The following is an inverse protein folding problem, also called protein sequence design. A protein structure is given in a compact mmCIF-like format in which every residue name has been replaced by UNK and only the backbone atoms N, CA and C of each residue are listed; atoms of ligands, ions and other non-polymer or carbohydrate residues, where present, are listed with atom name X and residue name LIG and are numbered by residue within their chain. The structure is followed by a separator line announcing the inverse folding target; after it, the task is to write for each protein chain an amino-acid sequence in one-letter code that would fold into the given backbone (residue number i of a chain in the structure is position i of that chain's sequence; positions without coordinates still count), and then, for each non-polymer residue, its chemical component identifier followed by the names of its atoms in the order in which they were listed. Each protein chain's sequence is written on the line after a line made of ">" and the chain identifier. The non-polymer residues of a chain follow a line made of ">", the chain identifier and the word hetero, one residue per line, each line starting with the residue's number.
data_IF_939883429624
#
_entry.id   IF_939883429624
#
_cell.length_a   1.000
_cell.length_b   1.000
_cell.length_c   1.000
_cell.angle_alpha   90.00
_cell.angle_beta   90.00
_cell.angle_gamma   90.00
#
_symmetry.space_group_name_H-M   'P 1'
#
loop_
_entity.id
_entity.type
_entity.pdbx_description
1 polymer ?
#
# COMPACT_ATOMS: atom_id res chain seq x y z
N UNK A 1 19.56 -29.93 -8.88
CA UNK A 1 19.08 -29.03 -10.30
C UNK A 1 18.89 -27.22 -9.96
N UNK A 2 19.57 -26.45 -9.89
CA UNK A 2 19.30 -24.86 -9.69
C UNK A 2 17.75 -24.79 -10.17
N UNK A 3 17.12 -24.44 -9.81
CA UNK A 3 15.52 -24.03 -9.74
C UNK A 3 15.72 -22.68 -10.89
N UNK A 4 14.99 -22.24 -11.96
CA UNK A 4 15.02 -21.38 -13.02
C UNK A 4 14.17 -20.58 -12.29
N UNK A 5 14.85 -19.07 -12.29
CA UNK A 5 14.16 -17.64 -12.09
C UNK A 5 13.13 -17.18 -12.81
N UNK A 6 12.27 -17.61 -13.72
CA UNK A 6 11.42 -17.42 -14.32
C UNK A 6 10.68 -18.81 -14.69
N UNK A 7 9.34 -19.31 -14.05
CA UNK A 7 8.53 -20.41 -14.91
C UNK A 7 7.65 -19.97 -15.24
N UNK A 8 6.22 -20.60 -15.44
CA UNK A 8 5.02 -20.43 -15.93
C UNK A 8 4.12 -22.01 -16.27
N UNK A 9 4.60 -22.44 -15.28
CA UNK A 9 4.18 -23.53 -14.87
C UNK A 9 2.80 -23.35 -14.08
N UNK A 10 1.34 -24.27 -14.26
CA UNK A 10 0.47 -24.33 -13.49
C UNK A 10 0.22 -23.63 -12.38
N UNK A 11 1.78 -24.21 -11.73
CA UNK A 11 1.26 -23.23 -9.94
C UNK A 11 1.81 -22.02 -9.92
N UNK A 12 2.10 -21.48 -11.05
CA UNK A 12 2.61 -19.85 -11.04
C UNK A 12 1.76 -19.26 -11.68
N UNK A 13 0.51 -19.24 -12.44
CA UNK A 13 -1.17 -19.16 -12.53
C UNK A 13 -2.18 -19.36 -11.27
N UNK A 14 -1.60 -20.36 -10.33
CA UNK A 14 -2.19 -20.37 -9.54
C UNK A 14 -2.18 -19.48 -8.37
N UNK A 15 -0.69 -18.90 -8.37
CA UNK A 15 0.17 -18.15 -7.47
C UNK A 15 -0.16 -16.46 -8.18
N UNK A 16 -0.38 -16.53 -9.23
CA UNK A 16 -0.67 -15.17 -9.58
C UNK A 16 -2.01 -14.63 -9.32
N UNK A 17 -3.23 -15.63 -8.83
CA UNK A 17 -4.35 -15.25 -8.56
C UNK A 17 -4.03 -14.51 -6.42
N UNK A 18 -2.85 -15.21 -6.36
CA UNK A 18 -2.97 -14.98 -4.59
C UNK A 18 -2.62 -12.97 -4.36
N UNK A 19 -2.43 -12.76 -5.09
CA UNK A 19 -2.28 -11.29 -5.02
C UNK A 19 -3.62 -10.41 -5.75
N UNK A 20 -4.01 -11.06 -6.35
CA UNK A 20 -5.66 -10.30 -6.69
C UNK A 20 -6.90 -10.05 -5.32
N UNK A 21 -6.26 -10.90 -4.13
CA UNK A 21 -7.66 -10.36 -3.69
C UNK A 21 -7.08 -9.45 -2.72
N UNK A 22 -6.10 -8.98 -2.83
CA UNK A 22 -5.58 -7.82 -2.16
C UNK A 22 -5.58 -6.42 -2.69
N UNK A 23 -5.36 -6.37 -3.99
CA UNK A 23 -5.14 -5.66 -4.98
C UNK A 23 -6.44 -5.08 -5.30
N UNK A 24 -6.96 -6.17 -6.24
CA UNK A 24 -8.37 -5.56 -6.65
C UNK A 24 -9.24 -4.64 -6.49
N UNK A 25 -9.71 -5.12 -5.06
CA UNK A 25 -10.84 -4.07 -3.98
C UNK A 25 -10.23 -2.99 -4.46
N UNK A 26 -9.10 -2.89 -4.05
CA UNK A 26 -8.75 -1.69 -3.56
C UNK A 26 -8.61 -0.61 -4.93
N UNK A 27 -8.09 -1.22 -6.25
CA UNK A 27 -7.85 -0.50 -7.83
C UNK A 27 -9.56 -0.19 -7.93
N UNK A 28 -10.27 -1.07 -8.09
CA UNK A 28 -11.53 -1.11 -8.32
C UNK A 28 -12.48 0.00 -7.43
N UNK A 29 -12.40 -0.25 -6.28
CA UNK A 29 -12.84 1.69 -4.92
C UNK A 29 -12.42 2.37 -5.93
N UNK A 30 -11.51 3.06 -6.15
CA UNK A 30 -10.65 3.89 -6.27
C UNK A 30 -11.37 4.72 -7.54
N UNK A 31 -11.31 3.52 -8.39
CA UNK A 31 -12.05 4.23 -9.71
C UNK A 31 -13.36 4.10 -9.61
N UNK A 32 -14.26 3.17 -9.30
CA UNK A 32 -15.29 3.52 -8.64
C UNK A 32 -15.81 4.83 -7.96
N UNK A 33 -14.78 5.42 -7.32
CA UNK A 33 -14.71 6.97 -6.57
C UNK A 33 -14.79 8.00 -7.15
N UNK A 34 -14.42 7.69 -8.78
CA UNK A 34 -13.93 8.60 -9.83
C UNK A 34 -12.62 8.98 -9.69
N UNK A 35 -11.69 8.52 -8.61
CA UNK A 35 -10.21 9.52 -8.23
C UNK A 35 -9.17 8.59 -9.54
N UNK A 36 -9.56 7.77 -10.47
CA UNK A 36 -8.55 6.81 -10.88
C UNK A 36 -9.25 6.51 -12.63
N UNK A 37 -9.04 6.55 -13.41
CA UNK A 37 -9.43 5.53 -14.20
C UNK A 37 -8.65 4.56 -14.35
N UNK A 38 -9.41 3.60 -14.38
CA UNK A 38 -9.31 1.83 -14.38
C UNK A 38 -8.44 1.40 -15.08
N UNK A 39 -8.45 1.66 -16.45
CA UNK A 39 -7.61 0.71 -17.62
C UNK A 39 -6.27 1.61 -17.49
N UNK A 40 -5.75 2.49 -17.50
CA UNK A 40 -4.60 3.20 -16.71
C UNK A 40 -3.95 2.69 -15.71
N UNK A 41 -4.69 2.73 -14.73
CA UNK A 41 -4.03 1.97 -13.43
C UNK A 41 -3.89 0.79 -13.76
N UNK A 42 -4.76 0.17 -14.55
CA UNK A 42 -4.47 -1.56 -15.14
C UNK A 42 -3.08 -1.53 -15.67
N UNK A 43 -2.69 -0.75 -16.45
CA UNK A 43 -1.93 -0.77 -17.66
C UNK A 43 -0.26 -0.51 -16.57
N UNK A 44 -0.42 0.70 -15.88
CA UNK A 44 0.81 0.91 -15.00
C UNK A 44 1.12 -0.34 -14.13
N UNK A 45 -0.15 -0.40 -13.07
CA UNK A 45 0.12 -1.67 -12.44
C UNK A 45 0.93 -2.68 -13.43
N UNK A 46 0.30 -3.33 -14.21
CA UNK A 46 0.57 -4.51 -14.98
C UNK A 46 2.52 -4.15 -15.25
N UNK A 47 2.81 -3.29 -15.93
CA UNK A 47 3.89 -2.64 -16.45
C UNK A 47 4.91 -2.73 -14.94
N UNK A 48 4.60 -2.14 -14.25
CA UNK A 48 5.70 -2.30 -12.46
C UNK A 48 5.69 -3.85 -12.09
N UNK A 49 4.76 -4.48 -12.41
CA UNK A 49 4.48 -5.93 -12.08
C UNK A 49 5.30 -6.53 -12.94
N UNK A 50 5.67 -6.53 -14.08
CA UNK A 50 6.47 -6.88 -15.20
C UNK A 50 7.70 -6.72 -15.13
N UNK A 51 7.87 -5.31 -14.55
CA UNK A 51 9.15 -5.01 -14.60
C UNK A 51 9.84 -5.48 -13.02
N UNK A 52 8.76 -5.51 -12.16
CA UNK A 52 9.37 -6.35 -10.83
C UNK A 52 9.83 -7.68 -11.03
N UNK A 53 9.06 -8.38 -11.36
CA UNK A 53 9.42 -9.72 -12.24
C UNK A 53 10.31 -10.30 -12.45
N UNK A 54 11.42 -9.01 -13.44
CA UNK A 54 12.02 -9.45 -14.48
C UNK A 54 13.40 -8.69 -13.11
N UNK A 55 13.15 -7.90 -12.23
CA UNK A 55 14.36 -7.66 -12.00
C UNK A 55 14.47 -8.00 -10.50
N UNK A 56 13.73 -8.57 -9.50
CA UNK A 56 13.62 -9.62 -8.16
C UNK A 56 13.69 -10.64 -8.24
N UNK A 57 13.29 -11.09 -9.58
CA UNK A 57 13.62 -12.95 -9.92
C UNK A 57 12.44 -13.64 -8.65
N UNK A 58 12.53 -13.37 -7.91
CA UNK A 58 11.15 -14.26 -7.23
C UNK A 58 9.51 -13.87 -7.13
N UNK A 59 8.28 -14.33 -6.51
CA UNK A 59 6.99 -13.88 -6.92
C UNK A 59 7.37 -12.80 -5.82
N UNK A 60 7.28 -11.54 -5.99
CA UNK A 60 7.03 -10.43 -5.51
C UNK A 60 5.63 -9.50 -6.04
N UNK A 61 4.90 -8.89 -5.07
CA UNK A 61 4.07 -8.44 -4.86
C UNK A 61 3.74 -7.06 -5.57
N UNK A 62 2.80 -6.40 -6.61
CA UNK A 62 3.37 -4.85 -6.76
C UNK A 62 1.69 -4.58 -6.12
N UNK A 63 1.26 -3.53 -4.82
CA UNK A 63 0.21 -3.49 -4.14
C UNK A 63 -0.39 -1.92 -4.18
N UNK A 64 -1.45 -1.44 -4.36
CA UNK A 64 -1.91 -0.28 -3.79
C UNK A 64 -1.56 0.05 -2.70
N UNK A 65 -1.07 1.18 -2.49
CA UNK A 65 -0.94 2.24 -1.38
C UNK A 65 -2.48 2.32 -0.62
N UNK A 66 -2.54 1.13 0.41
CA UNK A 66 -4.13 1.02 1.27
C UNK A 66 -4.37 2.14 2.37
N UNK A 67 -3.38 3.15 2.44
CA UNK A 67 -3.95 4.24 3.57
C UNK A 67 -3.92 5.39 2.97
N UNK A 68 -3.11 6.01 2.01
CA UNK A 68 -3.81 6.84 0.88
C UNK A 68 -4.85 6.41 -0.18
N UNK A 69 -5.38 5.05 0.00
CA UNK A 69 -6.83 4.93 -1.12
C UNK A 69 -7.88 5.26 -0.14
N UNK A 70 -7.48 4.72 1.48
CA UNK A 70 -8.95 5.04 2.23
C UNK A 70 -9.34 6.22 2.78
N UNK A 71 -8.03 7.02 2.56
CA UNK A 71 -7.98 8.70 2.88
C UNK A 71 -8.40 9.43 1.76
N UNK A 72 -8.54 9.18 0.71
CA UNK A 72 -8.45 9.56 -0.68
C UNK A 72 -10.44 9.40 -0.83
N UNK A 73 -10.71 7.98 -0.65
CA UNK A 73 -12.13 7.46 -0.75
C UNK A 73 -12.96 8.32 0.51
N UNK A 74 -12.57 8.65 1.71
CA UNK A 74 -13.08 8.80 2.79
C UNK A 74 -13.17 10.55 2.84
N UNK A 75 -12.08 11.19 2.21
CA UNK A 75 -11.98 12.62 1.62
C UNK A 75 -12.56 12.82 0.80
N UNK A 76 -13.25 12.06 -0.11
CA UNK A 76 -13.49 12.30 -1.53
C UNK A 76 -12.33 13.56 -2.24
N UNK A 77 -11.49 12.91 -2.05
CA UNK A 77 -10.21 13.66 -2.99
C UNK A 77 -9.79 13.36 -4.38
N UNK A 78 -9.59 14.13 -5.52
CA UNK A 78 -9.30 13.89 -6.81
C UNK A 78 -8.20 13.22 -6.98
N UNK A 79 -8.00 12.81 -8.29
CA UNK A 79 -6.84 12.41 -9.01
C UNK A 79 -5.69 13.67 -8.44
N UNK A 80 -5.29 14.81 -8.81
CA UNK A 80 -4.80 15.39 -8.57
C UNK A 80 -3.46 15.29 -6.88
N UNK A 81 -4.59 14.44 -5.95
CA UNK A 81 -3.86 14.38 -4.71
C UNK A 81 -3.37 12.99 -4.89
N UNK A 82 -3.83 11.75 -5.44
CA UNK A 82 -3.07 10.75 -6.09
C UNK A 82 -1.43 11.08 -6.80
N UNK A 83 -2.00 11.82 -7.69
CA UNK A 83 -0.70 12.24 -8.49
C UNK A 83 0.46 12.69 -7.50
N UNK A 84 0.09 13.85 -6.23
CA UNK A 84 0.67 14.39 -5.70
C UNK A 84 1.14 13.61 -4.76
N UNK A 85 0.85 12.34 -4.22
CA UNK A 85 1.31 11.47 -3.35
C UNK A 85 2.25 10.46 -3.74
N UNK A 86 1.78 9.94 -5.13
CA UNK A 86 3.02 8.94 -6.26
C UNK A 86 3.83 10.48 -6.53
N UNK A 87 4.50 11.61 -6.21
CA UNK A 87 5.42 12.00 -6.65
C UNK A 87 6.11 12.29 -5.20
N UNK A 88 5.95 12.85 -4.25
CA UNK A 88 6.09 12.63 -2.50
C UNK A 88 6.58 11.32 -2.22
N UNK A 89 6.11 10.12 -2.76
CA UNK A 89 6.26 8.61 -2.36
C UNK A 89 7.50 8.50 -3.09
N UNK A 90 7.35 8.61 -4.79
CA UNK A 90 8.80 8.88 -5.50
C UNK A 90 10.24 9.82 -4.72
N UNK A 91 9.80 10.83 -4.47
CA UNK A 91 11.03 11.71 -4.07
C UNK A 91 11.61 10.94 -2.73
N UNK A 92 10.61 10.67 -1.90
CA UNK A 92 11.10 10.17 -0.28
C UNK A 92 11.63 8.98 -0.82
N UNK A 93 11.17 7.72 -1.40
CA UNK A 93 11.70 6.30 -1.51
C UNK A 93 13.05 6.19 -2.37
N UNK A 94 13.24 7.49 -3.04
CA UNK A 94 14.54 7.73 -4.04
C UNK A 94 15.49 7.95 -2.91
N UNK A 95 14.94 9.25 -2.45
CA UNK A 95 16.12 9.88 -1.52
C UNK A 95 16.63 8.18 0.08
N UNK A 96 15.46 7.58 0.21
CA UNK A 96 15.87 6.74 0.92
C UNK A 96 16.54 5.68 0.64
N UNK A 97 16.64 5.24 -0.70
CA UNK A 97 17.44 4.21 -1.76
C UNK A 97 18.87 4.76 -1.57
N UNK A 98 19.14 5.76 -1.98
CA UNK A 98 20.51 6.44 -2.22
C UNK A 98 21.25 6.43 -0.93
N UNK A 99 20.43 7.35 0.07
CA UNK A 99 21.05 7.33 1.52
C UNK A 99 21.23 6.16 2.40
N UNK A 100 20.56 5.19 2.51
CA UNK A 100 20.37 3.68 2.82
C UNK A 100 19.79 4.14 4.31
N UNK A 101 19.03 5.02 4.34
CA UNK A 101 18.03 5.51 5.38
C UNK A 101 17.01 4.56 5.86
N UNK A 102 16.56 4.08 5.06
CA UNK A 102 15.23 3.19 5.16
C UNK A 102 15.19 2.10 6.03
N UNK A 103 16.28 1.82 6.78
CA UNK A 103 16.66 0.62 8.36
C UNK A 103 16.80 1.39 9.29
N UNK A 104 17.20 2.40 9.04
CA UNK A 104 17.13 3.64 10.47
C UNK A 104 16.43 3.98 10.67
N UNK A 105 15.03 4.64 9.73
CA UNK A 105 14.03 4.96 9.84
C UNK A 105 13.67 4.46 10.45
N UNK A 106 12.85 3.25 9.85
CA UNK A 106 11.97 1.91 10.04
C UNK A 106 11.89 1.53 11.27
N UNK A 107 13.73 1.95 12.14
CA UNK A 107 13.36 1.78 13.67
C UNK A 107 13.12 2.72 14.30
N UNK A 108 12.34 3.87 13.71
CA UNK A 108 11.73 4.90 14.42
C UNK A 108 10.32 4.42 14.69
N UNK A 109 9.71 3.65 13.93
CA UNK A 109 7.88 2.65 13.76
C UNK A 109 8.65 1.55 14.25
N UNK A 110 7.93 1.60 16.13
CA UNK A 110 7.65 0.36 16.88
C UNK A 110 6.55 -0.29 16.02
N UNK A 111 6.25 -1.61 16.59
CA UNK A 111 5.14 -2.49 16.53
C UNK A 111 3.89 -1.69 16.63
N UNK A 112 3.73 -1.51 17.69
CA UNK A 112 2.77 -0.32 18.20
C UNK A 112 2.19 0.45 17.20
N UNK A 113 3.41 1.45 16.75
CA UNK A 113 3.15 2.50 15.91
C UNK A 113 2.22 2.23 14.55
N UNK A 114 3.58 0.86 14.07
CA UNK A 114 2.37 0.12 12.77
C UNK A 114 1.05 -0.14 12.84
N UNK A 115 0.98 -1.45 14.23
CA UNK A 115 -0.25 -1.38 14.62
C UNK A 115 -1.83 -0.41 14.18
N UNK A 116 -1.14 0.68 15.19
CA UNK A 116 -2.30 1.93 15.17
C UNK A 116 -2.27 2.44 13.66
N UNK A 117 -1.53 1.91 13.24
CA UNK A 117 -2.09 2.96 11.74
C UNK A 117 -2.48 1.92 10.86
N UNK A 118 -2.43 1.06 10.98
CA UNK A 118 -3.31 -0.53 10.39
C UNK A 118 -4.73 -0.37 11.07
N UNK A 119 -4.71 -0.23 12.12
CA UNK A 119 -6.03 0.25 12.45
C UNK A 119 -7.00 1.31 12.17
N UNK A 120 -5.83 2.47 12.28
CA UNK A 120 -6.74 3.54 11.48
C UNK A 120 -7.09 3.43 10.66
N UNK A 121 -6.09 2.70 9.23
CA UNK A 121 -6.42 2.30 7.64
C UNK A 121 -8.07 1.33 7.34
N UNK A 122 -7.68 0.85 8.57
CA UNK A 122 -8.82 -0.78 8.18
C UNK A 122 -10.31 -0.10 9.01
N UNK A 123 -10.21 1.26 9.83
CA UNK A 123 -11.57 1.84 9.95
C UNK A 123 -11.96 2.73 8.85
N UNK A 124 -10.85 3.18 8.57
CA UNK A 124 -11.17 4.00 7.40
C UNK A 124 -11.61 3.56 6.25
N UNK A 125 -11.13 2.41 5.59
CA UNK A 125 -11.75 1.29 4.79
C UNK A 125 -12.74 0.91 4.95
N UNK A 126 -13.53 0.95 6.49
CA UNK A 126 -15.07 0.77 6.74
C UNK A 126 -15.75 1.88 6.35
N UNK A 127 -15.13 3.00 6.62
CA UNK A 127 -15.99 4.11 5.94
C UNK A 127 -16.00 4.20 4.95
N UNK A 128 -14.55 3.87 3.66
CA UNK A 128 -14.92 4.19 2.47
C UNK A 128 -16.04 3.17 1.94
N UNK A 129 -16.38 1.72 2.71
CA UNK A 129 -16.90 0.94 2.01
C UNK A 129 -18.54 1.36 2.63
N UNK A 130 -18.27 2.26 3.29
CA UNK A 130 -20.04 2.75 4.20
C UNK A 130 -20.70 3.45 2.80
N UNK A 131 -19.47 4.78 2.92
CA UNK A 131 -20.14 5.70 1.27
C UNK A 131 -19.98 4.98 0.53
N UNK A 132 -19.43 3.81 -0.11
CA UNK A 132 -19.63 3.84 -1.54
C UNK A 132 -21.19 3.18 -1.06
N UNK A 133 -21.44 2.64 -0.40
CA UNK A 133 -23.21 1.94 -0.35
C UNK A 133 -24.09 3.18 -0.19
N UNK A 134 -23.84 4.55 0.32
CA UNK A 134 -24.72 5.60 0.69
C UNK A 134 -24.56 6.26 -0.19
N UNK A 135 -23.64 7.25 -1.03
CA UNK A 135 -23.23 7.97 -2.26
C UNK A 135 -23.27 7.48 -3.36
N UNK A 136 -23.36 6.34 -3.82
CA UNK A 136 -23.92 5.87 -5.37
C UNK A 136 -24.58 6.35 -5.33
N UNK A 137 -25.51 7.17 -6.01
CA UNK A 137 -26.75 7.26 -6.71
C UNK A 137 -26.13 7.10 -8.25
N UNK A 138 -26.42 5.29 -8.81
CA UNK A 138 -26.47 5.22 -10.24
C UNK A 138 -25.73 5.42 -11.13
N UNK A 139 -24.71 6.40 -11.23
CA UNK A 139 -24.23 6.55 -11.98
C UNK A 139 -22.31 6.53 -11.21
N UNK A 140 -21.42 6.12 -11.45
CA UNK A 140 -20.01 6.94 -11.54
C UNK A 140 -19.97 8.12 -12.10
N UNK A 141 -19.72 8.98 -11.91
CA UNK A 141 -19.42 10.39 -12.67
C UNK A 141 -17.86 10.16 -13.26
N UNK A 142 -17.82 9.43 -14.36
CA UNK A 142 -16.62 9.57 -14.93
C UNK A 142 -15.98 10.50 -15.48
N UNK A 143 -15.88 11.48 -15.08
CA UNK A 143 -14.91 12.70 -15.85
C UNK A 143 -13.38 11.85 -15.63
N UNK A 144 -12.87 12.86 -16.71
CA UNK A 144 -11.71 11.71 -17.20
C UNK A 144 -10.73 12.32 -16.06
N UNK A 145 -10.06 11.03 -15.29
CA UNK A 145 -9.41 11.50 -14.41
C UNK A 145 -7.66 11.91 -15.38
N UNK A 146 -7.92 13.32 -15.98
CA UNK A 146 -6.94 14.62 -16.97
C UNK A 146 -7.34 15.81 -15.47
N UNK A 147 -6.68 15.07 -14.60
CA UNK A 147 -6.24 15.93 -13.58
C UNK A 147 -5.13 16.42 -14.07
N UNK A 148 -4.32 17.59 -14.38
CA UNK A 148 -3.11 17.96 -14.68
C UNK A 148 -2.14 17.74 -13.56
N UNK A 149 -0.85 18.30 -13.07
CA UNK A 149 0.02 18.35 -12.56
C UNK A 149 -0.33 18.86 -11.21
N UNK A 150 -0.57 17.82 -10.03
CA UNK A 150 -0.70 18.92 -9.05
C UNK A 150 -0.04 20.36 -8.44
N UNK A 151 -1.15 21.08 -8.16
CA UNK A 151 -1.00 22.43 -7.26
C UNK A 151 0.51 22.50 -6.05
N UNK A 152 0.58 23.29 -5.44
CA UNK A 152 1.35 23.34 -3.95
C UNK A 152 0.37 23.23 -3.44
N UNK A 153 -1.12 23.16 -3.01
CA UNK A 153 -1.65 22.79 -2.18
C UNK A 153 -2.66 21.06 -2.19
N UNK A 154 -2.27 20.97 -3.20
CA UNK A 154 -2.54 19.52 -3.54
C UNK A 154 -0.97 18.80 -2.72
N UNK A 155 -0.09 19.05 -3.21
CA UNK A 155 1.49 18.94 -2.46
C UNK A 155 1.53 18.74 -1.29
N UNK A 156 1.11 19.91 -0.55
CA UNK A 156 1.15 20.07 0.78
C UNK A 156 0.25 19.37 1.52
N UNK A 157 -1.19 19.04 0.83
CA UNK A 157 -2.49 18.00 1.58
C UNK A 157 -1.80 16.91 1.40
N UNK A 158 -1.65 16.30 0.01
CA UNK A 158 -1.10 15.06 -0.14
C UNK A 158 0.41 14.78 0.98
N UNK A 159 1.01 15.60 1.39
CA UNK A 159 2.28 15.26 2.20
C UNK A 159 1.62 15.05 3.23
N UNK A 160 0.90 15.93 3.87
CA UNK A 160 0.06 15.68 5.41
C UNK A 160 -0.88 14.52 5.86
N UNK A 161 -1.68 14.63 4.35
CA UNK A 161 -2.54 13.55 4.68
C UNK A 161 -2.15 12.05 3.94
N UNK A 162 -1.97 12.02 3.00
CA UNK A 162 -1.56 10.39 2.39
C UNK A 162 0.24 10.07 2.89
N UNK A 163 0.86 10.87 2.63
CA UNK A 163 2.16 10.59 2.70
C UNK A 163 3.02 10.09 4.37
N UNK A 164 2.57 11.06 5.09
CA UNK A 164 3.33 10.62 6.29
C UNK A 164 3.15 10.14 7.14
N UNK A 165 1.56 9.66 6.94
CA UNK A 165 1.02 8.22 7.56
C UNK A 165 1.12 7.08 6.83
N UNK A 166 1.84 6.78 5.80
CA UNK A 166 1.90 5.89 5.13
C UNK A 166 3.88 5.54 5.22
N UNK A 167 4.68 6.15 5.66
CA UNK A 167 5.45 6.38 6.07
C UNK A 167 5.92 4.90 6.93
N UNK A 168 5.45 4.79 8.07
CA UNK A 168 5.10 3.40 8.90
C UNK A 168 5.03 2.33 8.39
N UNK A 169 3.61 2.16 7.39
CA UNK A 169 3.14 1.47 7.10
C UNK A 169 4.14 0.28 5.67
N UNK A 170 4.82 1.76 4.89
CA UNK A 170 5.47 1.36 3.44
C UNK A 170 6.82 0.73 4.26
N UNK A 171 8.02 1.45 5.25
CA UNK A 171 8.96 1.21 5.72
C UNK A 171 8.63 -0.36 6.18
N UNK A 172 8.08 -0.37 7.01
CA UNK A 172 7.73 -1.26 7.95
C UNK A 172 7.01 -2.79 7.33
N UNK A 173 6.46 -2.72 6.98
CA UNK A 173 5.35 -3.99 5.67
C UNK A 173 5.95 -3.91 4.55
N UNK A 174 5.89 -2.80 3.78
CA UNK A 174 6.54 -2.95 2.08
C UNK A 174 7.66 -3.05 1.93
N UNK A 175 8.87 -2.50 3.08
CA UNK A 175 9.74 -2.53 2.64
C UNK A 175 10.61 -3.57 3.88
N UNK A 176 11.11 -3.48 4.93
CA UNK A 176 11.29 -4.55 6.19
C UNK A 176 10.95 -5.67 5.86
N UNK A 177 9.41 -5.71 6.21
CA UNK A 177 8.90 -7.55 6.42
C UNK A 177 8.50 -8.13 5.40
N UNK A 178 9.02 -7.47 4.02
CA UNK A 178 8.45 -8.04 2.90
C UNK A 178 10.23 -8.72 2.60
N UNK A 179 11.21 -7.92 2.90
CA UNK A 179 12.64 -7.94 2.82
C UNK A 179 12.57 -9.42 3.49
N UNK A 180 11.79 -9.47 4.82
CA UNK A 180 12.29 -10.71 6.00
C UNK A 180 11.37 -11.95 5.01
N UNK A 181 10.03 -11.92 5.23
CA UNK A 181 9.54 -12.81 4.25
C UNK A 181 10.34 -13.39 3.07
N UNK A 182 10.81 -12.27 2.33
CA UNK A 182 11.10 -13.28 0.92
C UNK A 182 12.61 -14.44 1.58
N UNK A 183 13.45 -13.64 2.35
CA UNK A 183 14.61 -14.20 2.95
C UNK A 183 13.80 -15.78 3.04
N UNK A 184 12.53 -15.88 4.48
CA UNK A 184 12.33 -16.64 4.71
C UNK A 184 12.17 -18.03 3.91
N UNK A 185 11.37 -17.59 2.78
CA UNK A 185 10.25 -18.30 1.96
C UNK A 185 11.44 -18.23 0.42
N UNK A 186 12.80 -17.70 0.48
CA UNK A 186 13.58 -17.95 -0.92
C UNK A 186 14.58 -18.07 -0.46
N UNK A 187 15.23 -17.94 0.38
CA UNK A 187 16.53 -17.63 1.08
C UNK A 187 17.34 -16.98 0.15
N UNK A 188 18.55 -17.52 -0.28
CA UNK A 188 19.58 -16.61 -1.04
C UNK A 188 19.04 -16.37 -2.79
N UNK A 189 17.88 -16.66 -3.04
CA UNK A 189 17.06 -16.49 -4.19
C UNK A 189 16.47 -14.97 -3.81
N UNK A 190 16.32 -14.56 -2.65
CA UNK A 190 16.03 -13.25 -2.28
C UNK A 190 16.72 -12.00 -2.61
N UNK A 191 18.25 -12.29 -2.64
CA UNK A 191 19.28 -11.12 -2.84
C UNK A 191 19.30 -10.18 -3.07
N UNK A 192 18.18 -10.13 -4.08
CA UNK A 192 17.48 -8.80 -4.70
C UNK A 192 16.41 -7.73 -3.79
N UNK A 193 15.92 -8.87 -2.92
CA UNK A 193 14.70 -8.11 -2.33
C UNK A 193 15.57 -7.47 -0.80
N UNK A 194 16.57 -6.19 -1.16
CA UNK A 194 16.98 -5.72 0.11
C UNK A 194 15.73 -4.23 0.41
N UNK A 195 16.35 -3.25 1.44
CA UNK A 195 15.51 -2.89 1.78
C UNK A 195 15.75 -1.48 0.66
N UNK A 196 17.31 -1.15 0.31
CA UNK A 196 17.25 -0.43 -0.73
C UNK A 196 17.13 -0.44 -2.31
N UNK A 197 17.02 -1.53 -3.01
CA UNK A 197 16.39 -2.16 -3.86
C UNK A 197 14.94 -1.96 -4.13
N UNK A 198 14.52 -2.29 -2.96
CA UNK A 198 12.50 -2.15 -2.42
C UNK A 198 12.77 -1.16 -2.50
N UNK A 199 13.09 0.40 -1.90
CA UNK A 199 12.63 1.17 -1.79
C UNK A 199 12.75 2.45 -3.03
N UNK A 200 14.01 1.86 -3.88
CA UNK A 200 14.56 2.07 -5.60
C UNK A 200 12.67 1.62 -5.94
N UNK A 201 12.46 0.30 -5.83
CA UNK A 201 11.59 0.05 -7.05
C UNK A 201 10.45 1.15 -6.57
N UNK A 202 9.96 0.86 -5.25
CA UNK A 202 8.77 1.59 -4.81
C UNK A 202 9.17 3.18 -5.10
N UNK A 203 9.97 3.50 -5.41
CA UNK A 203 10.30 5.44 -5.58
C UNK A 203 10.31 5.44 -7.00
N UNK A 204 10.64 4.31 -8.14
CA UNK A 204 10.65 4.69 -9.06
C UNK A 204 9.45 4.34 -9.86
N UNK A 205 8.68 3.41 -9.08
CA UNK A 205 6.92 3.02 -9.81
C UNK A 205 6.14 4.05 -9.49
N UNK A 206 6.36 4.96 -8.39
CA UNK A 206 5.57 6.01 -8.13
C UNK A 206 5.84 7.05 -8.97
N UNK A 207 7.19 7.09 -9.59
CA UNK A 207 7.29 8.11 -9.81
C UNK A 207 6.27 8.22 -11.67
N UNK A 208 6.81 6.81 -11.99
CA UNK A 208 6.26 6.41 -13.18
C UNK A 208 4.20 6.76 -12.94
N UNK A 209 3.81 6.40 -11.76
CA UNK A 209 2.62 6.46 -11.46
C UNK A 209 2.17 8.38 -11.26
N UNK A 210 2.91 8.93 -11.21
CA UNK A 210 2.57 10.46 -11.13
C UNK A 210 2.27 11.14 -12.77
N UNK A 211 3.06 10.25 -13.64
CA UNK A 211 3.36 10.65 -15.04
C UNK A 211 2.82 10.05 -15.71
N UNK A 212 2.45 9.36 -15.36
CA UNK A 212 1.19 8.76 -16.52
C UNK A 212 -0.61 8.24 -15.78
N UNK A 213 -0.57 9.06 -14.82
CA UNK A 213 -1.61 8.79 -14.13
C UNK A 213 -2.24 7.48 -13.42
N UNK A 214 -1.37 7.05 -12.51
CA UNK A 214 -1.74 5.80 -12.19
C UNK A 214 -1.67 5.79 -10.59
N UNK A 215 -2.17 4.71 -10.09
CA UNK A 215 -2.11 5.01 -8.60
C UNK A 215 -0.77 4.78 -7.83
N UNK A 216 -0.22 5.56 -6.63
CA UNK A 216 0.50 4.94 -5.79
C UNK A 216 0.76 3.39 -5.52
N UNK A 217 1.64 2.90 -5.55
CA UNK A 217 2.00 1.55 -5.47
C UNK A 217 3.22 1.02 -4.38
N UNK A 218 3.54 0.21 -3.96
CA UNK A 218 3.91 -0.25 -3.02
C UNK A 218 4.89 -1.60 -3.15
N UNK A 219 5.38 -2.55 -2.54
CA UNK A 219 5.36 -4.17 -2.68
C UNK A 219 4.55 -4.59 -1.22
N UNK A 220 4.59 -6.05 -0.97
CA UNK A 220 4.04 -6.13 0.61
C UNK A 220 4.37 -7.47 1.07
N UNK A 221 4.60 -7.85 2.22
CA UNK A 221 4.75 -9.44 2.55
C UNK A 221 3.86 -10.05 2.45
N UNK A 222 2.53 -9.70 2.38
CA UNK A 222 1.18 -10.20 2.82
C UNK A 222 1.10 -11.15 1.40
N UNK A 223 1.16 -10.34 0.01
CA UNK A 223 1.38 -10.67 -1.33
C UNK A 223 2.69 -11.41 -1.46
N UNK A 224 3.42 -11.22 -1.03
CA UNK A 224 4.44 -12.54 -1.00
C UNK A 224 4.12 -13.78 -0.60
N UNK A 225 3.48 -13.24 0.46
CA UNK A 225 3.37 -14.56 1.08
C UNK A 225 1.79 -15.67 0.43
N UNK A 226 0.58 -14.46 -0.15
CA UNK A 226 0.10 -15.00 -0.89
C UNK A 226 0.37 -15.49 -1.69
N UNK A 227 1.25 -15.05 -2.99
CA UNK A 227 2.09 -15.70 -3.86
C UNK A 227 2.56 -17.02 -3.75
N UNK A 228 3.49 -17.13 -2.48
CA UNK A 228 3.65 -18.43 -2.05
C UNK A 228 2.47 -19.19 -1.96
N UNK A 229 1.77 -19.34 -0.75
CA UNK A 229 0.80 -19.90 -0.66
C UNK A 229 -0.13 -20.90 -1.29
N UNK A 230 -0.57 -20.04 -2.50
CA UNK A 230 -1.11 -20.22 -3.73
C UNK A 230 0.19 -21.10 -4.95
N UNK A 231 1.21 -21.26 -4.28
CA UNK A 231 2.18 -22.22 -4.88
C UNK A 231 2.93 -21.51 -6.16
N UNK A 232 3.27 -20.14 -6.14
CA UNK A 232 4.35 -19.76 -6.65
C UNK A 232 5.44 -19.60 -6.13
N UNK A 233 6.55 -19.95 -6.88
CA UNK A 233 7.59 -20.21 -6.17
C UNK A 233 8.80 -19.55 -7.20
N UNK A 234 8.60 -18.75 -8.26
CA UNK A 234 9.21 -18.20 -9.33
C UNK A 234 8.99 -16.90 -9.64
N UNK A 235 9.30 -15.91 -10.48
CA UNK A 235 8.84 -14.95 -10.55
C UNK A 235 7.73 -14.48 -12.05
N UNK A 236 7.59 -16.22 -12.23
CA UNK A 236 6.30 -15.99 -13.28
C UNK A 236 4.90 -16.01 -12.47
N UNK A 237 4.49 -16.08 -11.23
CA UNK A 237 3.78 -15.24 -10.67
C UNK A 237 3.58 -13.99 -10.60
N UNK A 238 4.25 -12.98 -10.87
CA UNK A 238 4.61 -11.86 -10.50
C UNK A 238 4.45 -11.12 -12.59
N UNK A 239 4.88 -12.21 -13.45
CA UNK A 239 4.87 -11.56 -14.95
C UNK A 239 3.42 -11.82 -15.72
N UNK A 240 3.19 -12.81 -14.99
CA UNK A 240 1.72 -13.55 -15.36
C UNK A 240 1.02 -12.28 -14.99
N UNK A 241 0.77 -12.10 -13.38
CA UNK A 241 -0.22 -11.32 -13.15
C UNK A 241 -0.20 -9.88 -14.10
N UNK A 242 1.42 -9.14 -14.03
CA UNK A 242 1.44 -7.74 -14.66
C UNK A 242 0.85 -7.97 -16.46
N UNK A 243 1.02 -9.30 -17.01
CA UNK A 243 0.52 -9.37 -18.10
C UNK A 243 -0.72 -9.41 -18.65
N UNK A 244 -1.63 -10.00 -17.68
CA UNK A 244 -3.12 -10.06 -17.36
C UNK A 244 -3.52 -8.23 -17.33
N UNK A 245 -3.15 -7.96 -16.35
CA UNK A 245 -3.60 -6.69 -16.43
C UNK A 245 -3.30 -5.90 -17.54
N UNK A 246 -1.81 -5.79 -18.49
CA UNK A 246 -1.54 -4.91 -19.58
C UNK A 246 -2.72 -5.23 -20.24
N UNK A 247 -3.28 -6.58 -20.67
CA UNK A 247 -3.47 -7.08 -21.81
C UNK A 247 -5.25 -6.96 -21.75
N UNK A 248 -5.92 -6.87 -19.99
CA UNK A 248 -7.31 -6.21 -19.45
C UNK A 248 -7.04 -4.59 -20.01
N UNK A 249 -5.98 -4.03 -19.75
CA UNK A 249 -5.90 -2.06 -19.63
C UNK A 249 -6.34 -2.73 -21.47
N UNK A 250 -5.21 -2.90 -22.04
CA UNK A 250 -5.19 -2.72 -23.90
C UNK A 250 -6.46 -3.12 -24.60
N UNK A 251 -7.09 -4.54 -23.92
CA UNK A 251 -8.42 -4.89 -24.42
C UNK A 251 -9.43 -4.29 -24.41
N UNK A 252 -9.85 -4.08 -23.05
CA UNK A 252 -10.82 -3.13 -22.78
C UNK A 252 -10.72 -1.14 -23.29
N UNK A 253 -9.70 -1.04 -22.60
CA UNK A 253 -9.68 0.53 -22.92
C UNK A 253 -10.34 1.41 -22.14
N UNK A 254 -10.60 2.67 -21.70
CA UNK A 254 -10.50 3.24 -20.59
C UNK A 254 -12.18 2.65 -20.48
N UNK A 255 -12.92 3.22 -22.05
CA UNK A 255 -14.63 2.91 -22.09
C UNK A 255 -14.88 1.47 -21.58
N UNK A 256 -14.39 0.49 -22.03
CA UNK A 256 -15.10 -1.10 -21.90
C UNK A 256 -14.62 -1.13 -20.56
N UNK A 257 -13.27 -0.65 -19.47
CA UNK A 257 -12.84 -0.93 -18.69
C UNK A 257 -14.32 -0.31 -17.36
N UNK A 258 -14.48 1.06 -18.31
CA UNK A 258 -15.80 2.00 -17.11
C UNK A 258 -16.66 0.93 -17.58
N UNK A 259 -17.05 0.40 -18.52
CA UNK A 259 -18.33 -0.59 -18.90
C UNK A 259 -18.54 -1.55 -17.53
N UNK A 260 -17.41 -2.58 -17.90
CA UNK A 260 -17.15 -3.75 -16.67
C UNK A 260 -17.16 -3.59 -15.78
N UNK A 261 -16.71 -1.83 -15.14
CA UNK A 261 -16.85 -1.63 -13.66
C UNK A 261 -18.08 -1.16 -13.54
N UNK A 262 -18.94 -0.63 -14.22
CA UNK A 262 -20.46 -0.50 -13.90
C UNK A 262 -21.19 -1.75 -13.63
N UNK A 263 -20.81 -3.26 -14.44
CA UNK A 263 -21.19 -4.41 -14.07
C UNK A 263 -21.13 -4.71 -12.81
N UNK A 264 -20.19 -4.73 -11.90
CA UNK A 264 -20.02 -4.87 -10.61
C UNK A 264 -20.62 -4.30 -9.33
N UNK A 265 -21.55 -5.02 -8.80
CA UNK A 265 -22.48 -4.69 -7.54
C UNK A 265 -21.76 -3.71 -6.49
N UNK A 266 -22.57 -2.72 -6.54
CA UNK A 266 -21.79 -1.20 -5.23
C UNK A 266 -21.51 -2.33 -4.30
N UNK A 267 -22.36 -3.02 -3.46
CA UNK A 267 -22.35 -4.16 -2.58
C UNK A 267 -21.22 -4.73 -2.31
N UNK A 268 -20.71 -5.71 -3.52
CA UNK A 268 -19.89 -6.30 -3.49
C UNK A 268 -18.40 -5.54 -3.33
N UNK A 269 -18.13 -4.20 -3.96
CA UNK A 269 -17.21 -3.63 -3.77
C UNK A 269 -16.92 -3.23 -2.16
N UNK A 270 -18.59 -2.90 -1.74
CA UNK A 270 -17.78 -2.20 -0.66
C UNK A 270 -17.42 -3.43 0.72
N UNK A 271 -18.01 -4.62 0.27
CA UNK A 271 -17.70 -6.19 0.87
C UNK A 271 -16.46 -6.13 0.54
N UNK A 272 -15.75 -6.44 -0.22
CA UNK A 272 -14.30 -6.62 -0.42
C UNK A 272 -13.75 -5.62 0.37
N UNK A 273 -13.78 -4.31 0.15
CA UNK A 273 -12.92 -3.14 0.91
C UNK A 273 -13.12 -3.18 2.31
N UNK A 274 -14.42 -3.57 2.65
CA UNK A 274 -14.77 -4.26 4.16
C UNK A 274 -14.15 -4.97 4.74
N UNK A 275 -14.08 -6.07 4.04
CA UNK A 275 -12.94 -7.46 3.97
C UNK A 275 -11.57 -7.00 4.39
N UNK A 276 -10.96 -6.58 3.51
CA UNK A 276 -9.99 -5.44 3.26
C UNK A 276 -9.60 -5.00 4.86
N UNK A 277 -11.03 -3.66 5.34
CA UNK A 277 -10.48 -3.18 6.94
C UNK A 277 -10.58 -3.75 7.67
N UNK A 278 -11.53 -5.04 7.81
CA UNK A 278 -11.45 -5.67 8.66
C UNK A 278 -10.16 -6.56 9.12
N UNK A 279 -9.42 -7.05 8.02
CA UNK A 279 -8.10 -7.82 7.96
C UNK A 279 -7.02 -6.61 8.94
N UNK A 280 -7.12 -5.72 8.40
CA UNK A 280 -6.07 -4.36 8.81
C UNK A 280 -6.27 -4.08 10.29
N UNK A 281 -7.59 -4.01 10.37
CA UNK A 281 -7.85 -3.75 11.56
C UNK A 281 -7.61 -4.73 12.57
N UNK A 282 -8.15 -6.24 12.30
CA UNK A 282 -7.23 -7.10 13.47
C UNK A 282 -5.41 -7.35 13.46
N UNK A 283 -4.66 -6.45 13.08
CA UNK A 283 -3.85 -6.64 13.32
C UNK A 283 -3.27 -5.25 14.03
N UNK A 284 -4.56 -4.94 14.88
CA UNK A 284 -4.24 -4.01 16.00
C UNK A 284 -4.33 -5.46 17.34
N UNK A 285 -4.07 -6.90 17.44
CA UNK A 285 -3.89 -7.82 18.29
C UNK A 285 -3.13 -8.40 18.41
N UNK A 286 -2.02 -7.76 17.53
CA UNK A 286 -0.82 -8.04 17.93
C UNK A 286 -0.46 -8.23 19.09
N UNK A 287 -0.09 -9.28 19.89
CA UNK A 287 0.55 -9.14 21.24
C UNK A 287 1.89 -8.41 21.73
N UNK A 288 2.59 -8.07 20.27
CA UNK A 288 3.63 -7.67 21.11
C UNK A 288 3.79 -5.73 20.72
N UNK A 289 2.27 -5.52 20.67
CA UNK A 289 1.93 -4.06 20.43
C UNK A 289 1.35 -3.86 21.87
N UNK A 290 1.33 -2.13 22.12
CA UNK A 290 0.57 -1.66 23.23
C UNK A 290 -0.73 -1.70 22.60
N UNK A 291 -1.80 -2.23 22.65
CA UNK A 291 -2.80 -2.50 22.18
C UNK A 291 -3.91 -1.41 22.43
N UNK A 292 -3.69 -0.70 23.76
CA UNK A 292 -4.59 0.57 23.83
C UNK A 292 -4.07 2.02 23.43
N UNK A 293 -2.83 1.87 23.32
CA UNK A 293 -2.49 2.66 22.35
C UNK A 293 -2.55 2.48 20.89
N UNK A 294 -2.02 1.73 20.14
CA UNK A 294 -2.65 1.38 18.69
C UNK A 294 -4.00 1.37 18.53
N UNK A 295 -5.18 0.68 19.79
CA UNK A 295 -6.55 1.70 18.99
C UNK A 295 -7.18 2.59 19.30
N UNK A 296 -6.26 3.65 20.54
CA UNK A 296 -6.41 4.58 20.58
C UNK A 296 -6.01 5.66 19.19
N UNK A 297 -5.00 5.31 18.66
CA UNK A 297 -4.33 5.78 17.20
C UNK A 297 -5.07 5.80 16.33
N UNK A 298 -5.92 4.39 15.88
CA UNK A 298 -6.49 4.21 15.03
C UNK A 298 -8.22 4.39 14.97
N UNK A 299 -8.62 5.16 16.36
CA UNK A 299 -9.91 6.01 16.75
C UNK A 299 -9.62 6.86 16.48
N UNK A 300 -8.61 7.48 16.91
CA UNK A 300 -8.26 9.75 16.10
C UNK A 300 -8.00 9.75 14.74
N UNK A 301 -7.16 8.27 14.24
CA UNK A 301 -7.45 8.44 12.73
C UNK A 301 -8.78 8.33 11.88
N UNK A 302 -9.84 7.13 12.41
CA UNK A 302 -11.61 7.33 12.39
C UNK A 302 -11.79 9.10 12.52
N UNK A 303 -11.46 9.29 14.04
CA UNK A 303 -12.46 10.29 14.11
C UNK A 303 -12.06 12.13 13.38
N UNK A 304 -10.73 12.09 13.39
CA UNK A 304 -10.06 12.96 12.32
C UNK A 304 -9.85 13.23 10.94
N UNK A 305 -10.22 11.95 10.37
CA UNK A 305 -9.85 11.28 9.27
C UNK A 305 -8.19 11.81 8.79
N UNK A 306 -7.55 11.80 9.58
CA UNK A 306 -6.15 12.40 9.40
C UNK A 306 -5.03 11.28 10.40
N UNK A 307 -4.88 10.03 9.76
CA UNK A 307 -3.97 9.14 10.26
C UNK A 307 -2.58 9.82 10.50
N UNK A 308 -1.91 11.03 10.26
CA UNK A 308 -0.73 12.03 10.76
C UNK A 308 -1.20 12.31 12.31
N UNK A 309 -2.28 12.68 13.13
CA UNK A 309 -2.62 12.77 14.24
C UNK A 309 -2.58 11.07 14.59
N UNK A 310 -2.99 10.53 14.18
CA UNK A 310 -2.61 8.66 15.30
C UNK A 310 -0.96 8.74 14.89
N UNK A 311 -0.15 9.14 14.15
CA UNK A 311 1.23 8.97 13.73
C UNK A 311 1.77 9.75 15.03
N UNK A 312 1.11 10.95 15.43
CA UNK A 312 2.03 11.77 16.19
C UNK A 312 1.60 11.49 17.73
N UNK A 313 0.48 10.71 17.94
CA UNK A 313 -0.02 9.96 19.30
C UNK A 313 1.02 8.73 19.30
N UNK A 314 1.12 7.55 18.39
CA UNK A 314 1.77 6.96 18.44
C UNK A 314 3.46 7.23 18.90
N UNK A 315 3.86 8.28 18.38
CA UNK A 315 5.47 8.81 18.23
C UNK A 315 5.69 9.48 19.80
N UNK A 316 4.22 10.49 20.35
CA UNK A 316 4.55 10.77 21.69
C UNK A 316 4.47 9.65 22.54
N UNK A 317 3.53 8.69 22.58
CA UNK A 317 3.38 7.63 24.02
C UNK A 317 4.84 6.79 23.48
N UNK A 318 5.24 6.47 22.71
CA UNK A 318 6.97 5.93 22.31
C UNK A 318 7.71 6.61 23.07
N UNK A 319 7.63 7.65 22.74
CA UNK A 319 8.62 8.89 23.34
C UNK A 319 9.12 8.99 25.22
N UNK A 320 7.26 8.89 25.23
CA UNK A 320 7.31 9.25 27.04
C UNK A 320 7.31 7.97 27.41
N UNK A 321 7.57 6.48 26.90
CA UNK A 321 7.98 5.55 27.53
C UNK A 321 9.64 5.36 27.65
N UNK A 322 10.48 6.04 26.54
CA UNK A 322 11.52 6.00 26.14
C UNK A 322 12.32 6.77 27.63
N UNK A 323 11.53 8.16 28.15
CA UNK A 323 11.98 9.37 29.01
C UNK A 323 11.90 8.73 30.17
N UNK A 324 10.78 7.63 30.31
CA UNK A 324 10.35 7.66 31.73
C UNK A 324 11.61 6.12 32.87
N UNK A 325 11.94 5.45 31.61
CA UNK A 325 12.81 4.17 31.23
C UNK A 325 14.35 4.92 31.76
N UNK A 326 14.33 6.14 31.35
CA UNK A 326 15.63 6.82 31.71
C UNK A 326 15.71 7.62 32.53
N UNK A 327 14.88 7.96 33.58
CA UNK A 327 14.71 8.84 34.38
C UNK A 327 14.54 7.76 35.79
N UNK A 328 14.22 6.96 35.66
CA UNK A 328 13.70 5.68 36.68
C UNK A 328 15.73 5.07 36.76
N UNK A 329 16.61 4.99 35.89
CA UNK A 329 17.74 4.48 36.19
C UNK A 329 18.98 5.17 35.99
N UNK A 330 18.58 6.42 37.11
CA UNK A 330 19.89 7.27 37.49
C UNK A 330 19.60 7.73 39.06
N UNK A 331 19.90 6.71 39.72
CA UNK A 331 20.04 7.34 41.34
C UNK A 331 21.59 8.08 42.02
N UNK A 332 22.05 8.65 40.91
CA UNK A 332 23.29 9.32 40.82
C UNK A 332 22.94 10.91 40.82
N UNK A 333 22.01 11.40 41.15
CA UNK A 333 21.16 12.74 40.73
C UNK A 333 21.01 13.03 42.05
N UNK A 334 20.33 12.31 42.79
CA UNK A 334 19.88 12.72 44.43
C UNK A 334 21.12 12.46 45.18
N UNK A 335 21.30 13.33 45.43
CA UNK A 335 22.97 13.15 46.93
C UNK A 335 23.10 14.55 47.26
#
# INVERSE_FOLDING_TARGET
>A
MKRPAISFAPREWAGAIGDLGISVPVLLALSASGALDLSRALLLFGAVYVCAGFYFRIPLPVQPLKAATALVIARGLGGTALRACSLWIAAIFIVLSVTGLSEKLNRIFTRTIVRGIQCGVGLLLFRAAYKLLVTVPHAPSFLPASGGFPGLEDMWAALWVLVIPQLPLTLGNSVAATCEVSRDYFGDRAARVDPSKVSFSIGLSNLASAFFGGMPVCHGSGGVTAHHKFGARTAGATIILGTVFIALSLLLGSEGSAAVLKTIPVWLLAALLGYTGLLHTKLVLDPLANIPVAAAMGLIGLATSNLSYALALGLAAEGAVRITKFTWLKPEFIA
#
